data_IF_117457760581
#
_entry.id   IF_117457760581
#
_cell.length_a   1.000
_cell.length_b   1.000
_cell.length_c   1.000
_cell.angle_alpha   90.00
_cell.angle_beta   90.00
_cell.angle_gamma   90.00
#
_symmetry.space_group_name_H-M   'P 1'
#
loop_
_entity.id
_entity.type
_entity.pdbx_description
1 polymer ?
#
# COMPACT_ATOMS: atom_id res chain seq x y z
N UNK A 1 7.49 21.88 25.23
CA UNK A 1 7.57 20.60 24.58
C UNK A 1 8.39 19.72 25.48
N UNK A 2 8.61 18.88 26.63
CA UNK A 2 9.63 17.98 27.64
C UNK A 2 10.62 17.72 26.60
N UNK A 3 11.41 17.25 26.50
CA UNK A 3 12.55 16.73 25.63
C UNK A 3 12.52 15.43 26.59
N UNK A 4 12.92 14.19 25.70
CA UNK A 4 12.97 13.14 25.91
C UNK A 4 14.41 12.75 26.60
N UNK A 5 14.64 13.26 27.93
CA UNK A 5 16.20 13.14 28.66
C UNK A 5 16.39 11.66 28.96
N UNK A 6 17.39 11.14 28.71
CA UNK A 6 17.79 10.14 28.98
C UNK A 6 18.64 10.19 30.49
N UNK A 7 18.01 9.16 31.52
CA UNK A 7 18.10 8.97 32.96
C UNK A 7 19.49 8.37 32.79
N UNK A 8 20.07 9.01 33.39
CA UNK A 8 21.35 8.17 34.32
C UNK A 8 21.35 6.84 34.78
N UNK A 9 22.21 5.77 34.41
CA UNK A 9 22.10 4.71 34.70
C UNK A 9 21.34 3.59 34.03
N UNK A 10 19.91 4.48 33.14
CA UNK A 10 19.20 3.39 32.51
C UNK A 10 19.33 2.98 31.15
N UNK A 11 18.71 2.06 30.47
CA UNK A 11 18.23 1.91 29.09
C UNK A 11 18.22 3.37 28.86
N UNK A 12 19.14 3.78 27.39
CA UNK A 12 18.56 5.03 26.59
C UNK A 12 16.83 4.97 25.64
N UNK A 13 15.95 5.67 25.90
CA UNK A 13 14.43 5.92 25.47
C UNK A 13 14.39 6.22 23.99
N UNK A 14 13.67 4.92 23.50
CA UNK A 14 13.60 5.24 22.30
C UNK A 14 12.82 6.54 21.91
N UNK A 15 13.25 7.44 20.67
CA UNK A 15 12.97 8.47 20.52
C UNK A 15 11.64 8.59 20.02
N UNK A 16 11.25 9.47 20.05
CA UNK A 16 9.37 9.84 20.08
C UNK A 16 8.84 9.08 18.76
N UNK A 17 9.63 9.25 17.47
CA UNK A 17 9.20 9.01 15.90
C UNK A 17 9.60 7.34 16.31
N UNK A 18 10.43 6.83 16.93
CA UNK A 18 10.84 5.53 16.35
C UNK A 18 9.51 4.55 17.63
N UNK A 19 8.87 5.20 18.49
CA UNK A 19 8.01 4.59 19.76
C UNK A 19 6.96 4.32 18.88
N UNK A 20 6.17 3.33 19.12
CA UNK A 20 5.07 2.97 18.77
C UNK A 20 3.89 2.83 19.13
N UNK A 21 2.94 4.18 19.10
CA UNK A 21 2.40 5.00 20.01
C UNK A 21 0.96 4.86 19.67
N UNK A 22 0.60 4.85 18.40
CA UNK A 22 -0.61 4.91 17.66
C UNK A 22 -1.16 3.30 17.39
N UNK A 23 -2.65 3.16 17.21
CA UNK A 23 -3.19 2.11 17.45
C UNK A 23 -3.96 2.34 15.90
N UNK A 24 -4.28 1.30 15.22
CA UNK A 24 -5.19 1.15 13.88
C UNK A 24 -5.91 -0.05 14.06
N UNK A 25 -7.05 0.01 14.48
CA UNK A 25 -7.96 -1.02 14.43
C UNK A 25 -8.77 -1.25 12.87
N UNK A 26 -9.19 -2.20 13.03
CA UNK A 26 -9.70 -3.14 12.01
C UNK A 26 -10.62 -4.42 12.72
N UNK A 27 -11.60 -4.16 12.51
CA UNK A 27 -12.74 -5.94 12.46
C UNK A 27 -12.41 -6.38 11.56
N UNK A 28 -12.67 -8.02 11.85
CA UNK A 28 -12.39 -9.18 10.62
C UNK A 28 -13.50 -10.19 10.89
N UNK A 29 -13.95 -10.61 10.02
CA UNK A 29 -14.61 -12.02 10.09
C UNK A 29 -14.07 -13.01 10.50
N UNK A 30 -14.07 -13.97 11.12
CA UNK A 30 -13.58 -15.10 11.85
C UNK A 30 -13.13 -15.80 10.69
N UNK A 31 -13.41 -16.02 9.10
CA UNK A 31 -12.63 -16.76 8.18
C UNK A 31 -11.04 -15.83 7.75
N UNK A 32 -11.12 -14.24 8.23
CA UNK A 32 -10.32 -13.59 7.67
C UNK A 32 -9.14 -13.54 8.98
N UNK A 33 -9.80 -13.69 10.25
CA UNK A 33 -8.40 -14.03 11.60
C UNK A 33 -8.25 -14.98 11.12
N UNK A 34 -8.79 -15.97 10.79
CA UNK A 34 -8.00 -17.34 10.92
C UNK A 34 -7.03 -17.61 9.49
N UNK A 35 -7.13 -16.45 8.49
CA UNK A 35 -6.50 -16.59 7.50
C UNK A 35 -5.23 -15.93 7.74
N UNK A 36 -5.32 -14.90 8.84
CA UNK A 36 -4.07 -13.70 8.92
C UNK A 36 -3.44 -14.79 10.07
N UNK A 37 -4.16 -15.33 10.86
CA UNK A 37 -3.72 -16.38 12.22
C UNK A 37 -2.64 -17.47 11.31
N UNK A 38 -2.86 -17.95 10.55
CA UNK A 38 -2.07 -19.06 9.32
C UNK A 38 -0.88 -18.69 8.91
N UNK A 39 -1.46 -17.52 8.14
CA UNK A 39 0.08 -16.61 6.96
C UNK A 39 1.16 -15.90 8.61
N UNK A 40 0.74 -15.68 9.62
CA UNK A 40 1.32 -15.10 10.71
C UNK A 40 2.34 -16.27 11.68
N UNK A 41 1.62 -17.18 11.54
CA UNK A 41 2.25 -18.60 11.70
C UNK A 41 3.13 -19.21 11.03
N UNK A 42 2.99 -18.91 9.75
CA UNK A 42 4.18 -19.59 8.28
C UNK A 42 4.96 -18.55 8.67
N UNK A 43 4.86 -17.09 9.10
CA UNK A 43 5.99 -16.63 8.59
C UNK A 43 7.02 -16.59 10.04
N UNK A 44 6.38 -17.25 10.99
CA UNK A 44 7.29 -17.00 12.24
C UNK A 44 7.17 -15.99 13.43
N UNK A 45 6.03 -15.17 13.35
CA UNK A 45 5.40 -13.68 13.30
C UNK A 45 4.47 -13.87 14.45
N UNK A 46 4.21 -12.79 15.44
CA UNK A 46 2.95 -12.35 16.13
C UNK A 46 2.15 -11.64 15.46
N UNK A 47 0.49 -12.13 15.26
CA UNK A 47 -0.22 -11.49 14.43
C UNK A 47 -0.49 -10.28 14.18
N UNK A 48 0.29 -9.23 15.34
CA UNK A 48 0.29 -8.29 15.57
C UNK A 48 1.16 -7.23 14.51
N UNK A 49 2.29 -8.08 14.39
CA UNK A 49 3.86 -7.79 14.00
C UNK A 49 3.40 -8.05 12.54
N UNK A 50 2.79 -9.32 12.11
CA UNK A 50 2.99 -9.71 10.82
C UNK A 50 1.59 -8.16 9.93
N UNK A 51 0.87 -7.99 11.04
CA UNK A 51 -0.80 -7.34 10.33
C UNK A 51 0.20 -5.95 10.03
N UNK A 52 1.13 -5.51 10.96
CA UNK A 52 1.78 -4.17 11.23
C UNK A 52 2.59 -4.32 9.69
N UNK A 53 3.50 -5.55 9.58
CA UNK A 53 4.22 -5.37 8.42
C UNK A 53 3.57 -5.31 7.36
N UNK A 54 2.76 -6.35 7.01
CA UNK A 54 1.93 -6.34 5.36
C UNK A 54 1.19 -4.96 5.22
N UNK A 55 0.61 -4.37 6.28
CA UNK A 55 0.07 -3.29 6.15
C UNK A 55 0.74 -1.72 5.96
N UNK A 56 2.35 -1.83 6.19
CA UNK A 56 3.20 -1.01 5.70
C UNK A 56 3.46 -1.05 4.41
N UNK A 57 3.90 -2.62 4.29
CA UNK A 57 4.25 -3.27 2.96
C UNK A 57 3.43 -3.30 1.94
N UNK A 58 1.95 -3.14 2.02
CA UNK A 58 1.19 -3.25 1.29
C UNK A 58 0.90 -2.10 0.52
N UNK A 59 1.09 -2.20 -1.08
CA UNK A 59 0.88 -2.05 -2.33
C UNK A 59 -0.58 -1.45 -2.28
N UNK A 60 -1.26 -0.42 -2.69
CA UNK A 60 -2.22 0.36 -2.51
C UNK A 60 -2.54 1.02 -4.14
N UNK A 61 -3.22 0.02 -5.31
CA UNK A 61 -3.40 0.67 -6.30
C UNK A 61 -4.33 1.39 -6.20
N UNK A 62 -4.17 2.49 -6.43
CA UNK A 62 -5.58 3.43 -6.62
C UNK A 62 -6.48 2.88 -7.33
N UNK A 63 -7.76 3.65 -7.52
CA UNK A 63 -8.90 3.80 -8.90
C UNK A 63 -7.86 4.65 -9.56
N UNK A 64 -7.95 4.43 -10.89
CA UNK A 64 -7.55 5.11 -11.76
C UNK A 64 -8.29 6.72 -11.73
N UNK A 65 -7.46 7.50 -11.60
CA UNK A 65 -8.35 8.85 -11.26
C UNK A 65 -8.86 9.20 -12.61
N UNK A 66 -9.82 10.47 -12.38
CA UNK A 66 -10.41 10.94 -14.18
C UNK A 66 -9.68 11.83 -14.91
N UNK A 67 -8.52 12.12 -14.57
CA UNK A 67 -7.07 12.29 -15.64
C UNK A 67 -6.72 11.21 -15.65
N UNK A 68 -6.26 10.01 -15.48
CA UNK A 68 -5.84 9.19 -15.88
C UNK A 68 -6.61 8.35 -16.72
N UNK A 69 -7.98 8.39 -16.46
CA UNK A 69 -8.99 8.29 -17.56
C UNK A 69 -9.31 8.82 -19.30
N UNK A 70 -8.90 10.30 -19.01
CA UNK A 70 -9.31 11.06 -19.34
C UNK A 70 -8.07 11.07 -20.94
N UNK A 71 -7.11 10.44 -20.14
CA UNK A 71 -5.52 10.73 -20.76
C UNK A 71 -5.44 8.99 -21.58
N UNK A 72 -6.22 7.96 -20.98
CA UNK A 72 -6.06 6.75 -21.13
C UNK A 72 -7.11 6.88 -22.71
N UNK A 73 -8.32 7.87 -22.58
CA UNK A 73 -9.32 8.07 -23.73
C UNK A 73 -8.78 8.82 -25.19
N UNK A 74 -7.93 9.76 -24.41
CA UNK A 74 -7.43 10.18 -25.42
C UNK A 74 -6.46 9.39 -26.21
N UNK A 75 -5.48 8.75 -25.56
CA UNK A 75 -4.85 7.76 -26.37
C UNK A 75 -5.33 6.43 -27.31
N UNK A 76 -6.36 6.31 -26.81
CA UNK A 76 -7.23 5.48 -27.89
C UNK A 76 -7.52 5.97 -28.72
N UNK A 77 -8.27 6.96 -28.99
CA UNK A 77 -8.67 8.26 -29.79
C UNK A 77 -7.14 8.14 -31.04
N UNK A 78 -6.22 8.65 -30.60
CA UNK A 78 -5.17 8.73 -31.25
C UNK A 78 -4.50 7.30 -31.92
N UNK A 79 -4.58 6.47 -31.23
CA UNK A 79 -4.24 4.99 -32.09
C UNK A 79 -5.53 4.83 -33.14
N UNK A 80 -6.82 4.99 -32.69
CA UNK A 80 -7.70 4.51 -33.41
C UNK A 80 -7.07 5.68 -35.43
N UNK A 81 -7.09 6.79 -34.57
CA UNK A 81 -6.77 7.57 -35.95
C UNK A 81 -5.46 7.07 -37.17
N UNK A 82 -4.49 6.61 -36.06
CA UNK A 82 -3.16 5.82 -36.71
C UNK A 82 -3.53 4.46 -37.33
N UNK A 83 -4.39 3.93 -36.88
CA UNK A 83 -4.56 2.79 -37.21
C UNK A 83 -5.44 2.82 -38.79
N UNK A 84 -6.29 3.92 -38.35
CA UNK A 84 -7.46 4.70 -39.93
C UNK A 84 -6.34 5.30 -40.91
N UNK A 85 -5.57 5.81 -41.10
CA UNK A 85 -4.49 6.21 -41.69
C UNK A 85 -3.78 4.56 -42.19
N UNK A 86 -3.18 4.05 -41.45
CA UNK A 86 -2.27 2.92 -41.92
C UNK A 86 -3.07 2.14 -42.84
N UNK A 87 -4.51 2.05 -42.94
CA UNK A 87 -5.53 1.28 -43.39
C UNK A 87 -5.10 1.41 -44.80
N UNK A 88 -5.57 2.88 -44.61
CA UNK A 88 -5.75 3.73 -45.77
C UNK A 88 -4.61 3.83 -46.87
N UNK A 89 -3.22 4.21 -46.20
CA UNK A 89 -2.22 4.09 -47.06
C UNK A 89 -2.08 2.47 -47.26
N UNK A 90 -2.62 1.27 -47.09
CA UNK A 90 -2.29 0.08 -46.97
C UNK A 90 -3.39 -0.62 -48.11
N UNK A 91 -4.63 0.40 -48.35
CA UNK A 91 -5.26 -0.29 -49.55
C UNK A 91 -4.51 0.37 -51.13
N UNK A 92 -4.25 -0.37 -51.82
CA UNK A 92 -4.23 -0.41 -53.35
C UNK A 92 -4.71 -0.10 -54.17
#
# INVERSE_FOLDING_TARGET
MKKIQDKPGGRPAKKRTEKQKKVVSTKLTELQYYAIRKRAGEAGLRISEYVRQAVISAEVIPRLSRQDADAIRKLVGEANNINHLAHRGNTV
#
